data_IF_202724448025
#
_entry.id   IF_202724448025
#
_cell.length_a   1.000
_cell.length_b   1.000
_cell.length_c   1.000
_cell.angle_alpha   90.00
_cell.angle_beta   90.00
_cell.angle_gamma   90.00
#
_symmetry.space_group_name_H-M   'P 1'
#
loop_
_entity.id
_entity.type
_entity.pdbx_description
1 polymer ?
#
# COMPACT_ATOMS: atom_id res chain seq x y z
N UNK A 1 -13.41 18.05 -26.05
CA UNK A 1 -14.12 18.21 -25.21
C UNK A 1 -13.52 18.63 -23.62
N UNK A 2 -12.44 18.80 -23.76
CA UNK A 2 -11.56 20.11 -22.61
C UNK A 2 -11.56 21.09 -22.69
N UNK A 3 -12.50 22.26 -22.74
CA UNK A 3 -12.11 23.50 -23.15
C UNK A 3 -13.19 24.07 -21.68
N UNK A 4 -14.73 23.48 -21.38
CA UNK A 4 -15.57 23.78 -20.64
C UNK A 4 -15.07 24.00 -19.33
N UNK A 5 -14.12 23.03 -18.98
CA UNK A 5 -13.69 22.82 -17.64
C UNK A 5 -12.81 24.52 -16.85
N UNK A 6 -12.26 24.92 -17.70
CA UNK A 6 -11.12 25.57 -17.60
C UNK A 6 -11.51 27.07 -17.85
N UNK A 7 -12.61 28.02 -18.24
CA UNK A 7 -13.51 28.68 -17.83
C UNK A 7 -13.90 29.50 -16.46
N UNK A 8 -14.52 28.20 -15.72
CA UNK A 8 -14.77 28.24 -14.56
C UNK A 8 -13.80 28.53 -13.60
N UNK A 9 -12.64 28.15 -13.98
CA UNK A 9 -11.38 28.34 -12.70
C UNK A 9 -10.96 29.77 -12.40
N UNK A 10 -10.87 30.74 -13.52
CA UNK A 10 -10.86 31.85 -13.89
C UNK A 10 -11.30 32.70 -12.86
N UNK A 11 -12.51 32.63 -12.72
CA UNK A 11 -13.68 33.09 -11.71
C UNK A 11 -12.94 33.01 -10.43
N UNK A 12 -12.75 32.11 -9.72
CA UNK A 12 -12.79 31.29 -7.91
C UNK A 12 -11.27 32.26 -7.84
N UNK A 13 -10.10 31.81 -8.41
CA UNK A 13 -8.63 31.99 -7.53
C UNK A 13 -7.71 33.09 -8.14
N UNK A 14 -8.23 34.39 -9.48
CA UNK A 14 -7.46 35.28 -9.30
C UNK A 14 -5.92 35.03 -10.44
N UNK A 15 -5.64 33.94 -10.41
CA UNK A 15 -4.39 34.09 -11.10
C UNK A 15 -4.42 32.14 -11.58
N UNK A 16 -4.09 32.15 -12.66
CA UNK A 16 -3.87 31.02 -13.96
C UNK A 16 -3.07 29.92 -12.81
N UNK A 17 -3.43 28.67 -12.60
CA UNK A 17 -2.69 27.71 -12.01
C UNK A 17 -1.20 27.66 -12.62
N UNK A 18 0.13 28.06 -11.97
CA UNK A 18 1.00 27.32 -12.65
C UNK A 18 1.27 26.17 -13.40
N UNK A 19 1.50 26.07 -14.61
CA UNK A 19 1.47 24.92 -15.23
C UNK A 19 2.70 23.85 -14.89
N UNK A 20 3.05 23.99 -14.12
CA UNK A 20 3.93 22.61 -13.53
C UNK A 20 4.05 21.30 -13.93
N UNK A 21 4.77 21.15 -15.09
CA UNK A 21 4.99 19.46 -15.71
C UNK A 21 5.37 18.65 -14.85
N UNK A 22 5.01 17.93 -13.91
CA UNK A 22 5.26 17.08 -13.06
C UNK A 22 5.67 15.50 -13.57
N UNK A 23 7.25 15.45 -13.45
CA UNK A 23 7.38 13.93 -14.07
C UNK A 23 6.82 13.13 -12.69
N UNK A 24 6.52 12.08 -12.92
CA UNK A 24 6.66 11.10 -11.00
C UNK A 24 7.12 10.09 -11.32
N UNK A 25 8.12 9.47 -10.83
CA UNK A 25 8.64 8.18 -10.93
C UNK A 25 7.99 7.59 -9.19
N UNK A 26 7.52 6.34 -9.59
CA UNK A 26 7.00 5.53 -8.84
C UNK A 26 7.87 4.04 -8.55
N UNK A 27 7.95 4.14 -7.36
CA UNK A 27 8.72 2.27 -7.09
C UNK A 27 7.63 1.17 -6.93
N UNK A 28 7.40 0.28 -7.73
CA UNK A 28 6.57 -0.77 -7.65
C UNK A 28 6.40 -1.51 -6.27
N UNK A 29 7.36 -1.54 -5.79
CA UNK A 29 7.36 -2.18 -4.60
C UNK A 29 6.95 -1.03 -3.34
N UNK A 30 6.53 0.10 -3.53
CA UNK A 30 5.88 0.50 -2.25
C UNK A 30 4.34 0.03 -2.31
N UNK A 31 4.03 -0.58 -3.12
CA UNK A 31 2.26 -1.38 -2.83
C UNK A 31 3.09 -3.02 -2.96
N UNK A 32 3.68 -3.83 -3.79
CA UNK A 32 3.61 -4.66 -4.12
C UNK A 32 4.91 -5.44 -3.13
N UNK A 33 5.55 -5.79 -1.98
CA UNK A 33 6.79 -5.79 -1.41
C UNK A 33 7.24 -7.20 -1.78
N UNK A 34 7.40 -7.64 -2.98
CA UNK A 34 7.98 -9.00 -3.42
C UNK A 34 8.42 -8.92 -4.76
N UNK A 35 9.19 -9.98 -4.81
CA UNK A 35 9.61 -9.90 -6.04
C UNK A 35 8.51 -9.89 -7.22
N UNK A 36 9.49 -9.34 -8.29
CA UNK A 36 7.97 -9.41 -10.02
C UNK A 36 8.14 -10.96 -10.22
N UNK A 37 8.49 -11.77 -9.60
CA UNK A 37 8.08 -13.36 -10.04
C UNK A 37 6.95 -13.69 -9.07
N UNK A 38 7.03 -13.77 -7.78
CA UNK A 38 5.83 -13.49 -7.36
C UNK A 38 4.79 -12.57 -7.44
N UNK A 39 5.10 -11.07 -7.87
CA UNK A 39 4.03 -10.56 -8.70
C UNK A 39 3.22 -11.40 -9.61
N UNK A 40 3.66 -11.53 -10.61
CA UNK A 40 3.76 -11.93 -11.87
C UNK A 40 3.09 -13.41 -11.63
N UNK A 41 3.29 -14.63 -10.51
CA UNK A 41 2.52 -15.63 -9.94
C UNK A 41 1.03 -15.05 -9.78
N UNK A 42 1.09 -13.58 -8.79
CA UNK A 42 -0.16 -13.52 -8.28
C UNK A 42 -1.20 -12.95 -9.23
N UNK A 43 -1.24 -12.41 -10.39
CA UNK A 43 -1.18 -11.56 -11.67
C UNK A 43 -1.66 -12.64 -12.63
N UNK A 44 -1.25 -14.38 -12.77
CA UNK A 44 -1.44 -15.27 -13.62
C UNK A 44 -0.58 -14.86 -15.13
N UNK A 45 0.53 -14.29 -14.78
CA UNK A 45 1.58 -13.76 -15.35
C UNK A 45 3.74 -14.22 -15.16
N UNK A 46 3.69 -15.40 -15.84
CA UNK A 46 4.61 -16.28 -15.69
C UNK A 46 5.77 -15.11 -16.42
N UNK A 47 7.01 -14.98 -15.48
CA UNK A 47 8.01 -14.20 -15.20
C UNK A 47 9.22 -15.23 -15.73
N UNK A 48 10.34 -14.93 -17.05
CA UNK A 48 11.23 -15.80 -17.98
C UNK A 48 12.31 -15.80 -17.14
N UNK A 49 12.80 -17.03 -16.69
CA UNK A 49 14.24 -17.03 -15.89
C UNK A 49 15.56 -16.97 -17.05
N UNK A 50 16.12 -16.21 -16.55
CA UNK A 50 17.07 -15.58 -17.56
C UNK A 50 18.74 -15.57 -16.90
N UNK A 51 19.99 -16.33 -17.55
CA UNK A 51 20.97 -16.85 -17.17
C UNK A 51 22.02 -15.63 -17.57
N UNK A 52 22.39 -14.51 -17.31
CA UNK A 52 22.53 -13.41 -17.20
C UNK A 52 24.04 -13.30 -17.38
N UNK A 53 24.94 -14.61 -17.57
CA UNK A 53 26.23 -14.99 -17.62
C UNK A 53 26.49 -15.50 -19.52
N UNK A 54 25.28 -16.14 -19.93
CA UNK A 54 24.93 -16.56 -21.19
C UNK A 54 23.65 -16.41 -21.20
N UNK A 55 23.58 -15.57 -21.95
CA UNK A 55 22.33 -14.74 -22.50
C UNK A 55 22.98 -14.06 -23.78
N UNK A 56 22.15 -13.81 -25.03
CA UNK A 56 21.96 -13.02 -25.61
C UNK A 56 21.38 -12.00 -25.66
N UNK A 57 21.98 -10.57 -26.53
CA UNK A 57 21.17 -9.34 -26.82
C UNK A 57 19.37 -9.62 -26.95
N UNK A 58 19.25 -9.98 -27.64
CA UNK A 58 17.98 -10.68 -28.42
C UNK A 58 16.95 -11.04 -27.04
N UNK A 59 17.86 -12.32 -26.53
CA UNK A 59 17.17 -12.93 -24.91
C UNK A 59 16.94 -11.94 -23.96
N UNK A 60 17.98 -10.80 -23.87
CA UNK A 60 18.04 -10.14 -22.70
C UNK A 60 16.74 -8.62 -23.00
N UNK A 61 16.86 -8.65 -24.40
CA UNK A 61 15.46 -7.71 -24.73
C UNK A 61 14.20 -8.32 -24.40
N UNK A 62 13.99 -9.31 -25.14
CA UNK A 62 12.87 -9.98 -24.44
C UNK A 62 12.65 -10.24 -23.02
N UNK A 63 13.44 -11.03 -21.95
CA UNK A 63 13.62 -10.74 -20.18
C UNK A 63 12.92 -9.32 -20.07
N UNK A 64 13.68 -8.14 -20.59
CA UNK A 64 13.17 -7.23 -19.94
C UNK A 64 11.47 -6.94 -20.49
N UNK A 65 11.14 -6.56 -21.97
CA UNK A 65 9.80 -6.82 -22.36
C UNK A 65 9.02 -7.39 -21.29
N UNK A 66 9.31 -8.47 -20.73
CA UNK A 66 8.35 -9.64 -19.95
C UNK A 66 8.17 -8.84 -18.65
N UNK A 67 9.68 -8.23 -18.00
CA UNK A 67 9.58 -7.92 -16.72
C UNK A 67 8.29 -6.30 -16.33
N UNK A 68 8.49 -5.40 -17.83
CA UNK A 68 7.86 -4.25 -17.91
C UNK A 68 6.44 -4.86 -18.34
N UNK A 69 5.98 -5.86 -19.20
CA UNK A 69 4.63 -6.51 -19.44
C UNK A 69 3.80 -6.46 -17.79
N UNK A 70 4.75 -7.76 -16.95
CA UNK A 70 4.46 -8.64 -15.98
C UNK A 70 4.18 -6.37 -14.80
N UNK A 71 5.18 -5.62 -14.95
CA UNK A 71 4.69 -4.53 -14.34
C UNK A 71 3.51 -3.63 -14.41
N UNK A 72 3.28 -3.90 -15.50
CA UNK A 72 2.12 -2.92 -16.54
C UNK A 72 0.57 -3.43 -15.95
N UNK A 73 0.52 -4.86 -16.05
CA UNK A 73 -0.43 -6.05 -15.43
C UNK A 73 -0.95 -5.72 -14.51
N UNK A 74 0.22 -5.57 -13.35
CA UNK A 74 0.18 -5.68 -11.94
C UNK A 74 -0.27 -4.37 -11.66
N UNK A 75 -0.20 -3.17 -12.15
CA UNK A 75 -0.82 -1.57 -12.24
C UNK A 75 -2.13 -1.58 -12.48
N UNK A 76 -2.42 -2.16 -13.73
CA UNK A 76 -3.83 -2.28 -13.80
C UNK A 76 -4.45 -3.25 -13.33
N UNK A 77 -4.00 -4.29 -12.84
CA UNK A 77 -5.14 -4.77 -11.97
C UNK A 77 -5.32 -4.07 -10.64
N UNK A 78 -4.26 -3.26 -10.23
CA UNK A 78 -4.26 -2.59 -8.90
C UNK A 78 -4.89 -1.22 -9.00
N UNK A 79 -5.01 -0.78 -10.12
CA UNK A 79 -5.72 0.55 -10.03
C UNK A 79 -7.31 0.21 -10.86
N UNK A 80 -7.67 -0.59 -11.28
CA UNK A 80 -8.79 -1.30 -11.50
C UNK A 80 -9.57 -1.77 -10.46
N UNK A 81 -8.88 -2.59 -9.24
CA UNK A 81 -9.41 -2.86 -7.73
C UNK A 81 -9.59 -1.14 -7.26
N UNK A 82 -9.24 -0.85 -7.20
CA UNK A 82 -8.84 1.03 -6.79
C UNK A 82 -10.46 1.68 -7.34
N UNK A 83 -10.30 1.60 -7.90
CA UNK A 83 -11.64 2.21 -9.32
C UNK A 83 -13.12 1.33 -9.06
N UNK A 84 -12.90 0.08 -8.90
CA UNK A 84 -14.11 -0.94 -9.16
C UNK A 84 -14.45 -1.23 -7.42
N UNK A 85 -13.71 -0.96 -6.52
CA UNK A 85 -14.30 -0.89 -4.91
C UNK A 85 -14.61 0.71 -4.81
N UNK A 86 -14.85 1.14 -5.37
CA UNK A 86 -14.61 2.89 -4.88
C UNK A 86 -13.70 3.12 -3.85
N UNK A 87 -12.53 3.27 -3.54
CA UNK A 87 -11.77 3.56 -3.06
C UNK A 87 -11.05 4.68 -2.64
N UNK A 88 -11.47 5.62 -3.41
CA UNK A 88 -11.06 6.79 -3.16
C UNK A 88 -9.90 7.26 -4.04
N UNK A 89 -9.19 8.55 -3.70
CA UNK A 89 -7.73 8.96 -4.84
C UNK A 89 -6.56 7.85 -4.43
N UNK A 90 -6.14 7.98 -5.80
CA UNK A 90 -4.51 6.70 -5.70
C UNK A 90 -4.08 7.29 -4.63
N UNK A 91 -3.47 6.66 -3.74
CA UNK A 91 -2.48 6.81 -2.79
C UNK A 91 -1.08 6.25 -3.07
N UNK A 92 0.25 6.75 -3.47
CA UNK A 92 1.29 6.92 -3.71
C UNK A 92 1.92 5.61 -2.68
N UNK A 93 1.65 5.10 -1.75
CA UNK A 93 2.00 3.70 -1.12
C UNK A 93 0.51 2.88 -0.33
N UNK A 94 1.31 1.44 -0.04
CA UNK A 94 -0.09 0.74 0.37
C UNK A 94 -0.50 1.79 1.96
N UNK A 95 0.32 2.22 2.32
CA UNK A 95 -0.73 2.20 3.87
C UNK A 95 -1.39 4.32 3.44
N UNK A 96 -0.63 4.95 2.33
CA UNK A 96 -2.03 6.07 1.87
C UNK A 96 -3.09 5.61 1.19
N UNK A 97 -2.71 4.69 0.39
CA UNK A 97 -3.70 3.99 -0.15
C UNK A 97 -4.65 3.44 0.42
N UNK A 98 -5.01 2.49 2.06
CA UNK A 98 -5.51 2.21 2.72
C UNK A 98 -6.10 3.33 3.40
N UNK A 99 -5.68 4.50 3.62
CA UNK A 99 -5.75 5.70 4.88
C UNK A 99 -6.83 6.67 3.34
N UNK A 100 -6.18 6.81 1.96
CA UNK A 100 -7.63 7.19 1.04
C UNK A 100 -8.75 6.55 1.38
N UNK A 101 -8.78 5.21 1.04
CA UNK A 101 -9.76 4.61 1.16
C UNK A 101 -10.90 4.43 2.85
N UNK A 102 -10.40 4.41 3.35
CA UNK A 102 -10.83 5.07 4.67
C UNK A 102 -11.68 6.50 5.21
N UNK A 103 -11.06 7.24 4.89
CA UNK A 103 -11.41 8.79 4.53
C UNK A 103 -12.60 8.71 3.71
N UNK A 104 -12.15 8.19 2.18
CA UNK A 104 -13.20 8.51 1.50
C UNK A 104 -14.92 7.30 1.86
N UNK A 105 -14.82 6.07 2.32
CA UNK A 105 -15.84 5.28 2.72
C UNK A 105 -16.59 5.18 4.12
N UNK A 106 -15.22 5.36 4.89
CA UNK A 106 -15.39 4.70 6.08
C UNK A 106 -15.13 5.63 7.88
N UNK A 107 -14.89 6.92 6.89
CA UNK A 107 -14.65 8.41 8.44
C UNK A 107 -15.69 9.32 8.45
N UNK A 108 -16.62 8.64 9.37
CA UNK A 108 -17.66 8.82 9.92
C UNK A 108 -17.67 10.41 10.37
N UNK A 109 -16.08 11.02 11.21
CA UNK A 109 -16.04 12.14 11.59
C UNK A 109 -14.48 12.18 12.04
N UNK A 110 -14.50 13.78 11.62
CA UNK A 110 -13.01 14.45 11.42
C UNK A 110 -11.83 14.23 12.52
N UNK A 111 -10.84 13.79 11.62
CA UNK A 111 -9.59 13.08 13.01
C UNK A 111 -8.79 14.39 13.50
N UNK A 112 -8.95 14.43 14.18
CA UNK A 112 -8.00 15.64 14.97
C UNK A 112 -6.73 14.92 15.74
N UNK A 113 -5.69 15.62 15.81
CA UNK A 113 -4.18 15.65 16.42
C UNK A 113 -3.91 16.26 17.33
N UNK A 114 -4.31 16.17 18.89
CA UNK A 114 -4.00 17.53 19.23
C UNK A 114 -2.47 17.93 19.50
N UNK A 115 -1.56 18.72 19.80
CA UNK A 115 -0.39 19.20 20.18
C UNK A 115 0.13 19.38 21.62
N UNK A 116 -0.32 18.98 22.33
CA UNK A 116 0.34 18.78 23.85
C UNK A 116 1.25 17.73 23.78
N UNK A 117 2.20 18.13 23.88
CA UNK A 117 3.60 17.81 24.19
C UNK A 117 3.91 16.63 25.04
N UNK A 118 3.41 17.28 26.47
CA UNK A 118 3.91 16.28 27.41
C UNK A 118 2.74 14.94 27.02
N UNK A 119 1.43 15.15 26.88
CA UNK A 119 0.60 13.54 26.21
C UNK A 119 1.05 13.06 25.32
N UNK A 120 1.53 13.64 23.84
CA UNK A 120 2.10 12.79 23.01
C UNK A 120 3.18 12.03 23.45
N UNK A 121 4.20 12.97 24.29
CA UNK A 121 5.26 12.11 24.96
C UNK A 121 5.15 10.78 25.58
N UNK A 122 4.00 10.90 26.11
CA UNK A 122 3.33 9.54 27.46
C UNK A 122 3.12 8.46 26.26
N UNK A 123 2.14 9.09 25.73
CA UNK A 123 1.42 8.10 24.44
C UNK A 123 2.31 7.63 23.41
N UNK A 124 3.55 7.97 23.44
CA UNK A 124 5.05 7.26 22.43
C UNK A 124 5.58 6.38 23.33
N UNK A 125 5.67 7.15 24.95
CA UNK A 125 6.16 6.01 25.31
C UNK A 125 5.61 4.94 25.75
N UNK A 126 4.37 4.77 25.24
CA UNK A 126 3.13 3.49 25.97
C UNK A 126 2.88 2.66 24.59
N UNK A 127 3.83 3.34 23.57
CA UNK A 127 3.55 2.35 22.33
C UNK A 127 4.29 1.63 21.77
N UNK A 128 3.92 0.24 22.40
CA UNK A 128 4.30 -1.12 22.06
C UNK A 128 4.26 -2.08 20.70
N UNK A 129 5.09 -2.53 19.93
CA UNK A 129 4.66 -3.76 18.87
C UNK A 129 3.99 -5.26 19.43
N UNK A 130 3.80 -6.02 18.81
CA UNK A 130 3.36 -7.08 19.22
C UNK A 130 4.17 -7.67 19.93
N UNK A 131 3.75 -8.74 21.14
CA UNK A 131 4.50 -9.66 21.86
C UNK A 131 5.10 -10.73 20.96
N UNK A 132 6.59 -10.85 21.19
CA UNK A 132 7.23 -11.89 20.35
C UNK A 132 7.97 -12.52 21.76
N UNK A 133 7.88 -13.63 21.96
CA UNK A 133 8.63 -14.38 23.21
C UNK A 133 8.92 -15.73 23.17
N UNK A 134 10.29 -16.19 23.66
CA UNK A 134 10.46 -17.91 23.22
C UNK A 134 9.87 -18.40 24.84
N UNK A 135 9.30 -19.30 24.41
CA UNK A 135 8.72 -19.72 26.16
C UNK A 135 9.66 -20.48 27.02
N UNK A 136 10.55 -21.70 25.71
CA UNK A 136 11.15 -22.40 25.98
C UNK A 136 12.55 -22.60 24.83
N UNK A 137 13.42 -23.19 25.05
CA UNK A 137 14.59 -23.65 24.55
C UNK A 137 15.08 -24.70 24.59
N UNK A 138 14.80 -25.63 23.31
CA UNK A 138 15.20 -27.09 23.17
C UNK A 138 14.34 -28.33 22.22
N UNK A 139 14.80 -28.88 22.31
CA UNK A 139 13.56 -30.24 22.12
C UNK A 139 12.30 -30.01 22.49
N UNK A 140 11.00 -30.13 22.14
CA UNK A 140 10.18 -30.53 22.74
C UNK A 140 9.46 -32.08 22.28
N UNK A 141 9.24 -33.34 22.77
CA UNK A 141 8.96 -34.55 22.48
C UNK A 141 7.60 -35.24 23.09
N UNK A 142 7.03 -33.99 23.80
CA UNK A 142 5.71 -33.99 24.51
C UNK A 142 4.47 -34.02 23.67
N UNK A 143 4.19 -34.25 22.14
CA UNK A 143 3.17 -33.65 21.57
C UNK A 143 1.80 -34.20 21.98
N UNK A 144 0.57 -33.63 21.35
CA UNK A 144 1.02 -32.92 20.00
C UNK A 144 1.16 -31.00 20.11
N UNK A 145 1.56 -30.83 19.38
CA UNK A 145 1.66 -29.46 19.12
C UNK A 145 0.71 -28.60 18.02
N UNK A 146 0.09 -27.21 18.84
CA UNK A 146 -0.71 -26.78 18.16
C UNK A 146 0.12 -25.64 17.49
N UNK A 147 -0.62 -24.85 16.37
CA UNK A 147 -0.23 -23.53 16.13
C UNK A 147 -1.41 -22.92 15.73
N UNK A 148 -1.93 -21.39 16.22
CA UNK A 148 -3.07 -20.87 16.31
C UNK A 148 -2.46 -19.68 15.91
N UNK A 149 -3.89 -18.67 15.23
CA UNK A 149 -3.74 -17.63 14.85
C UNK A 149 -4.77 -16.95 14.84
N UNK A 150 -4.96 -15.55 15.43
CA UNK A 150 -6.00 -14.45 15.45
C UNK A 150 -6.41 -14.04 13.89
N UNK A 151 -7.51 -14.37 13.09
CA UNK A 151 -7.89 -14.06 12.44
C UNK A 151 -7.89 -12.16 12.05
N UNK A 152 -7.29 -11.62 11.21
CA UNK A 152 -7.09 -10.43 11.65
C UNK A 152 -7.27 -9.44 12.80
N UNK A 153 -6.56 -10.13 13.76
CA UNK A 153 -5.81 -9.20 15.17
C UNK A 153 -6.24 -7.62 15.29
N UNK A 154 -5.88 -7.07 14.60
CA UNK A 154 -5.37 -5.64 14.87
C UNK A 154 -6.99 -4.68 14.34
N UNK A 155 -7.24 -5.42 12.95
CA UNK A 155 -9.27 -5.07 13.39
C UNK A 155 -9.65 -5.59 13.86
N UNK A 156 -9.76 -6.58 14.74
CA UNK A 156 -10.70 -6.84 15.56
C UNK A 156 -10.74 -6.38 16.80
N UNK A 157 -9.76 -5.28 17.33
CA UNK A 157 -9.81 -4.80 18.26
C UNK A 157 -9.96 -3.58 18.31
N UNK A 158 -9.51 -2.82 16.69
CA UNK A 158 -10.05 -1.30 16.06
C UNK A 158 -11.34 -1.53 16.29
N UNK A 159 -12.07 -2.40 16.13
CA UNK A 159 -13.79 -3.08 15.78
C UNK A 159 -14.23 -2.83 17.49
N UNK A 160 -13.82 -2.70 18.17
CA UNK A 160 -14.01 -2.20 20.07
C UNK A 160 -13.65 -0.73 20.01
N UNK A 161 -14.62 -0.33 21.16
CA UNK A 161 -14.13 1.10 22.10
C UNK A 161 -12.78 1.30 22.04
N UNK A 162 -11.78 1.93 21.14
CA UNK A 162 -10.73 3.04 21.59
C UNK A 162 -10.92 4.15 22.67
N UNK A 163 -9.95 4.82 23.10
CA UNK A 163 -9.51 5.94 23.94
C UNK A 163 -9.95 6.96 22.95
N UNK A 164 -10.98 7.45 22.53
CA UNK A 164 -11.32 8.53 21.83
C UNK A 164 -12.19 9.58 22.21
N UNK A 165 -12.52 10.89 22.40
CA UNK A 165 -13.84 11.56 22.80
C UNK A 165 -14.53 11.91 21.05
N UNK A 166 -15.18 11.28 21.28
CA UNK A 166 -16.43 11.75 20.15
C UNK A 166 -17.42 13.27 20.51
#
# INVERSE_FOLDING_TARGET
>A
PGSVQWENHKKRYGKRPRVTRTLLFLDLMNYFDTSLKEVGKSIGCHKIPINFKDCSTPELVEYCKNDVFIMIEAWKKWITFIYENDLGVWGKTLPSQAFNCYRHRFMPHKIYIHTHEKATALERAGYFGGRCECFQLGYFDDGPFYLLDINSMYPSVISRKLPCVM
#
